data_IF_605491132410
#
_entry.id   IF_605491132410
#
_cell.length_a   1.000
_cell.length_b   1.000
_cell.length_c   1.000
_cell.angle_alpha   90.00
_cell.angle_beta   90.00
_cell.angle_gamma   90.00
#
_symmetry.space_group_name_H-M   'P 1'
#
loop_
_entity.id
_entity.type
_entity.pdbx_description
1 polymer ?
#
# COMPACT_ATOMS: atom_id res chain seq x y z
N UNK A 1 90.74 -39.10 1.70
CA UNK A 1 89.62 -39.24 0.20
C UNK A 1 87.95 -38.16 1.00
N UNK A 2 88.08 -37.42 0.73
CA UNK A 2 86.59 -36.73 1.15
C UNK A 2 85.63 -36.53 0.44
N UNK A 3 84.60 -36.55 0.61
CA UNK A 3 83.16 -36.51 0.42
C UNK A 3 82.10 -35.46 0.77
N UNK A 4 82.44 -33.69 0.07
CA UNK A 4 81.70 -33.37 0.09
C UNK A 4 80.24 -33.11 0.10
N UNK A 5 79.29 -33.29 0.82
CA UNK A 5 77.85 -33.23 0.69
C UNK A 5 77.64 -31.45 0.65
N UNK A 6 76.95 -31.34 -0.07
CA UNK A 6 76.07 -29.97 -0.39
C UNK A 6 75.05 -30.08 0.29
N UNK A 7 74.52 -29.54 1.16
CA UNK A 7 72.75 -29.11 1.56
C UNK A 7 72.38 -27.96 0.48
N UNK A 8 71.36 -28.20 -0.03
CA UNK A 8 70.24 -27.25 -0.61
C UNK A 8 69.50 -27.03 0.32
N UNK A 9 69.43 -25.21 0.70
CA UNK A 9 68.72 -24.69 1.13
C UNK A 9 67.55 -24.07 0.49
N UNK A 10 66.11 -24.68 0.63
CA UNK A 10 65.07 -24.54 -0.28
C UNK A 10 64.59 -23.21 0.37
N UNK A 11 64.49 -22.22 -0.21
CA UNK A 11 63.63 -21.13 0.16
C UNK A 11 62.07 -21.43 -0.25
N UNK A 12 61.41 -21.54 1.05
CA UNK A 12 60.03 -21.33 0.66
C UNK A 12 59.86 -19.76 0.79
N UNK A 13 59.30 -19.27 -1.04
CA UNK A 13 58.92 -18.07 -0.73
C UNK A 13 57.09 -18.44 -0.23
N UNK A 14 56.52 -17.39 0.88
CA UNK A 14 55.27 -17.61 0.77
C UNK A 14 54.96 -16.49 0.30
N UNK A 15 54.15 -16.45 -0.58
CA UNK A 15 53.66 -15.41 -1.26
C UNK A 15 51.98 -15.29 -0.60
N UNK A 16 51.84 -14.16 0.08
CA UNK A 16 50.70 -14.15 0.93
C UNK A 16 50.08 -13.02 0.13
N UNK A 17 48.90 -13.74 -0.45
CA UNK A 17 47.76 -13.25 -1.58
C UNK A 17 46.84 -12.17 -0.61
N UNK A 18 47.25 -10.66 -0.71
CA UNK A 18 46.50 -10.04 -0.17
C UNK A 18 44.81 -10.04 -0.35
N UNK A 19 44.00 -10.61 -0.26
CA UNK A 19 42.80 -10.53 -0.58
C UNK A 19 42.27 -9.20 -0.22
N UNK A 20 42.58 -7.83 -0.93
CA UNK A 20 42.16 -6.70 -1.17
C UNK A 20 40.34 -7.12 -1.26
N UNK A 21 39.77 -7.23 -0.46
CA UNK A 21 38.07 -6.92 -0.42
C UNK A 21 38.43 -5.78 -0.94
N UNK A 22 37.99 -5.08 -1.81
CA UNK A 22 37.46 -4.06 -2.36
C UNK A 22 35.92 -4.00 -1.63
N UNK A 23 35.60 -3.33 -0.40
CA UNK A 23 34.20 -2.80 -0.08
C UNK A 23 34.01 -1.70 -1.23
N UNK A 24 32.96 -2.25 -1.82
CA UNK A 24 32.18 -1.37 -2.61
C UNK A 24 31.68 -0.24 -1.61
N UNK A 25 32.58 0.65 -1.65
CA UNK A 25 32.37 2.16 -1.42
C UNK A 25 30.55 2.24 -1.37
N UNK A 26 29.53 2.05 -0.07
CA UNK A 26 28.27 1.99 -0.78
C UNK A 26 27.70 3.92 -1.46
N UNK A 27 27.21 3.96 -2.01
CA UNK A 27 26.75 5.02 -2.78
C UNK A 27 25.56 5.57 -2.03
N UNK A 28 26.35 7.15 -1.52
CA UNK A 28 25.47 7.84 -0.62
C UNK A 28 24.54 8.19 -1.84
N UNK A 29 23.29 7.20 -1.10
CA UNK A 29 21.74 7.87 -1.88
C UNK A 29 20.85 8.39 -0.86
N UNK A 30 20.62 9.46 -1.61
CA UNK A 30 19.96 10.15 -1.27
C UNK A 30 18.50 10.36 -1.98
N UNK A 31 17.40 10.21 -0.98
CA UNK A 31 15.56 10.14 -1.08
C UNK A 31 14.91 10.87 -0.87
N UNK A 32 13.93 11.62 -1.14
CA UNK A 32 13.42 12.49 -1.50
C UNK A 32 12.01 12.04 -1.92
N UNK A 33 10.61 12.40 -0.47
CA UNK A 33 8.85 12.20 -0.85
C UNK A 33 8.38 13.26 -0.61
N UNK A 34 7.68 13.90 -1.40
CA UNK A 34 6.69 15.20 -1.67
C UNK A 34 5.11 14.57 -1.33
N UNK A 35 4.32 14.93 -0.30
CA UNK A 35 3.00 15.04 -0.33
C UNK A 35 2.09 15.93 0.50
N UNK A 36 0.71 15.38 0.52
CA UNK A 36 -0.34 16.82 1.83
C UNK A 36 -0.33 15.89 2.67
N UNK A 37 -0.05 14.58 2.95
CA UNK A 37 -0.71 13.61 3.73
C UNK A 37 0.09 12.72 4.73
N UNK A 38 1.35 12.98 4.73
CA UNK A 38 2.44 12.16 5.50
C UNK A 38 1.89 11.79 6.80
N UNK A 39 0.97 12.39 7.01
CA UNK A 39 0.69 12.24 9.07
C UNK A 39 -0.29 11.36 9.40
N UNK A 40 -1.10 10.68 8.07
CA UNK A 40 -2.51 10.08 8.42
C UNK A 40 -2.68 9.04 7.31
N UNK A 41 -2.97 8.00 7.44
CA UNK A 41 -3.67 6.79 6.98
C UNK A 41 -2.39 6.51 6.19
N UNK A 42 -2.72 5.91 4.94
CA UNK A 42 -1.47 5.68 3.39
C UNK A 42 0.12 6.42 3.59
N UNK A 43 -0.27 7.78 4.25
CA UNK A 43 1.02 8.21 4.13
C UNK A 43 2.17 7.85 5.23
N UNK A 44 1.60 7.44 6.52
CA UNK A 44 1.71 6.56 7.60
C UNK A 44 2.89 6.08 6.89
N UNK A 45 2.37 5.03 6.14
CA UNK A 45 3.43 3.96 5.37
C UNK A 45 4.64 3.99 4.67
N UNK A 46 4.23 5.20 4.16
CA UNK A 46 5.04 5.41 3.10
C UNK A 46 6.39 5.83 4.12
N UNK A 47 6.64 7.64 4.88
CA UNK A 47 7.04 7.41 6.06
C UNK A 47 7.63 6.71 6.86
N UNK A 48 6.87 5.32 7.15
CA UNK A 48 7.46 4.46 7.83
C UNK A 48 8.91 3.51 6.82
N UNK A 49 8.57 3.54 5.92
CA UNK A 49 9.28 2.51 5.28
C UNK A 49 10.70 3.18 4.83
N UNK A 50 10.77 5.09 4.69
CA UNK A 50 11.35 5.32 3.97
C UNK A 50 11.87 5.73 5.83
N UNK A 51 11.76 5.57 6.63
CA UNK A 51 12.57 5.45 7.51
C UNK A 51 13.55 4.42 8.39
N UNK A 52 12.30 3.74 7.67
CA UNK A 52 13.21 2.14 7.62
C UNK A 52 14.58 2.04 6.99
N UNK A 53 14.22 2.75 5.54
CA UNK A 53 15.45 2.62 4.48
C UNK A 53 16.51 3.17 5.08
N UNK A 54 16.55 4.94 6.11
CA UNK A 54 17.35 5.18 6.18
C UNK A 54 18.08 4.43 7.21
N UNK A 55 17.34 3.99 8.32
CA UNK A 55 17.89 3.40 9.41
C UNK A 55 18.82 1.98 8.85
N UNK A 56 18.39 1.04 7.72
CA UNK A 56 18.95 0.08 7.74
C UNK A 56 20.16 0.45 6.46
N UNK A 57 19.26 1.04 5.87
CA UNK A 57 20.63 1.29 4.57
C UNK A 57 21.44 2.15 4.39
N UNK A 58 21.27 3.07 5.18
CA UNK A 58 22.36 4.25 5.67
C UNK A 58 21.74 5.10 4.69
N UNK A 59 20.09 5.50 3.86
CA UNK A 59 20.29 6.70 2.86
C UNK A 59 20.05 7.78 3.77
N UNK A 60 20.10 8.93 3.17
CA UNK A 60 19.40 10.13 3.33
C UNK A 60 18.32 10.87 3.07
N UNK A 61 16.98 10.77 3.86
CA UNK A 61 15.71 11.14 3.56
C UNK A 61 15.67 12.62 3.63
N UNK A 62 14.29 13.18 2.78
CA UNK A 62 14.15 14.38 2.80
C UNK A 62 12.30 14.42 2.60
N UNK A 63 11.70 14.75 3.51
CA UNK A 63 10.19 14.97 3.69
C UNK A 63 9.85 15.64 3.15
N UNK A 64 9.00 16.30 1.93
CA UNK A 64 8.57 17.51 2.18
C UNK A 64 7.14 17.40 1.98
N UNK A 65 6.26 18.10 3.00
CA UNK A 65 4.51 17.94 3.35
C UNK A 65 4.52 19.65 2.65
N UNK A 66 3.71 19.38 1.55
CA UNK A 66 3.08 20.77 0.72
C UNK A 66 1.68 21.36 1.50
N UNK A 67 1.23 20.70 2.68
CA UNK A 67 0.54 21.54 3.36
C UNK A 67 -0.15 21.21 2.41
N UNK A 68 -0.81 20.56 1.66
CA UNK A 68 -1.98 21.08 0.52
C UNK A 68 -2.00 22.36 -0.20
N UNK A 69 -0.61 23.24 -0.95
CA UNK A 69 -0.78 24.32 -1.40
C UNK A 69 -0.42 24.48 -2.26
N UNK A 70 -1.50 23.97 -3.42
CA UNK A 70 -1.69 24.11 -4.59
C UNK A 70 -0.50 25.33 -5.55
N UNK A 71 -0.68 26.36 -4.82
CA UNK A 71 0.57 27.27 -5.43
C UNK A 71 1.30 26.83 -5.05
N UNK A 72 2.78 26.37 -4.16
CA UNK A 72 3.33 26.04 -3.55
C UNK A 72 4.66 24.51 -4.54
N UNK A 73 3.16 23.98 -5.06
CA UNK A 73 3.81 22.53 -5.85
C UNK A 73 4.60 22.70 -6.90
N UNK A 74 4.63 23.75 -8.06
CA UNK A 74 5.71 23.87 -9.19
C UNK A 74 6.58 24.35 -8.13
N UNK A 75 7.06 25.11 -7.62
CA UNK A 75 8.30 25.48 -6.90
C UNK A 75 9.03 24.41 -5.63
N UNK A 76 8.21 23.75 -5.17
CA UNK A 76 8.87 22.48 -4.28
C UNK A 76 9.39 21.16 -5.40
N UNK A 77 8.80 20.90 -6.43
CA UNK A 77 8.74 20.12 -7.56
C UNK A 77 10.67 20.67 -8.39
N UNK A 78 9.84 21.38 -8.55
CA UNK A 78 11.49 22.68 -9.15
C UNK A 78 12.82 22.39 -7.83
N UNK A 79 12.59 22.67 -6.83
CA UNK A 79 13.57 22.36 -6.06
C UNK A 79 14.14 21.00 -5.48
N UNK A 80 13.45 20.22 -5.72
CA UNK A 80 13.32 18.84 -5.43
C UNK A 80 14.07 18.14 -7.20
N UNK A 81 14.47 18.75 -7.75
CA UNK A 81 14.64 18.17 -9.41
C UNK A 81 15.96 18.86 -9.63
N UNK A 82 15.84 20.25 -9.78
CA UNK A 82 17.04 21.73 -9.93
C UNK A 82 18.74 20.66 -9.71
N UNK A 83 18.97 20.01 -8.73
CA UNK A 83 20.00 20.47 -8.11
C UNK A 83 20.40 18.77 -8.13
N UNK A 84 19.81 17.49 -8.89
CA UNK A 84 20.11 16.70 -8.70
C UNK A 84 21.16 15.86 -7.50
N UNK A 85 19.87 16.03 -6.26
CA UNK A 85 20.66 15.82 -5.16
C UNK A 85 20.17 14.50 -4.64
N UNK A 86 18.65 13.90 -5.41
CA UNK A 86 18.13 13.10 -5.00
C UNK A 86 18.30 11.80 -6.03
N UNK A 87 18.39 10.68 -5.61
CA UNK A 87 18.53 9.34 -6.64
C UNK A 87 16.94 8.96 -6.55
N UNK A 88 15.80 9.26 -5.79
CA UNK A 88 14.50 8.90 -5.92
C UNK A 88 13.91 10.08 -5.35
N UNK A 89 12.75 10.27 -5.73
CA UNK A 89 11.75 11.73 -5.56
C UNK A 89 10.66 10.72 -6.13
N UNK A 90 9.79 10.21 -4.28
CA UNK A 90 8.46 9.57 -4.54
C UNK A 90 7.81 10.49 -4.31
N UNK A 91 6.37 10.90 -4.97
CA UNK A 91 5.22 11.57 -5.21
C UNK A 91 4.26 10.80 -4.68
N UNK A 92 3.71 11.42 -3.68
CA UNK A 92 1.92 10.68 -3.43
C UNK A 92 0.95 11.94 -3.46
N UNK A 93 0.12 11.27 -4.16
CA UNK A 93 -1.39 12.47 -4.42
C UNK A 93 -1.40 12.99 -5.58
N UNK A 94 -2.77 12.53 -5.58
CA UNK A 94 -3.20 13.18 -7.00
C UNK A 94 -3.22 14.60 -7.40
N UNK A 95 -3.06 15.60 -6.62
CA UNK A 95 -3.46 16.93 -6.44
C UNK A 95 -1.95 17.22 -7.06
N UNK A 96 -0.76 16.53 -6.73
CA UNK A 96 0.50 16.83 -7.60
C UNK A 96 0.87 16.48 -9.08
N UNK A 97 0.06 15.77 -9.91
CA UNK A 97 -0.01 14.84 -10.90
C UNK A 97 0.58 16.18 -12.09
N UNK A 98 -0.61 17.15 -12.22
CA UNK A 98 -0.05 18.15 -13.14
C UNK A 98 1.63 18.99 -12.89
N UNK A 99 1.93 19.00 -11.42
CA UNK A 99 3.16 19.41 -11.34
C UNK A 99 4.04 18.31 -11.52
N UNK A 100 3.88 17.08 -11.20
CA UNK A 100 4.68 16.07 -11.27
C UNK A 100 5.22 15.62 -12.90
N UNK A 101 4.22 16.00 -13.69
CA UNK A 101 4.19 15.78 -15.09
C UNK A 101 5.21 16.63 -15.86
N UNK A 102 4.59 17.96 -15.57
CA UNK A 102 5.41 19.10 -15.60
C UNK A 102 7.35 19.29 -15.59
N UNK A 103 7.19 18.58 -14.54
CA UNK A 103 8.59 18.71 -13.83
C UNK A 103 9.33 17.23 -13.89
N UNK A 104 8.82 16.66 -14.66
CA UNK A 104 9.70 15.14 -15.17
C UNK A 104 10.04 15.73 -16.25
N UNK A 105 8.74 15.67 -17.38
CA UNK A 105 9.94 16.22 -18.89
C UNK A 105 10.67 17.42 -18.74
N UNK A 106 10.57 18.58 -17.61
CA UNK A 106 11.43 19.67 -17.38
C UNK A 106 13.30 18.71 -17.12
N UNK A 107 12.61 17.72 -16.22
CA UNK A 107 14.22 17.38 -15.44
C UNK A 107 13.87 15.41 -15.78
N UNK A 108 14.91 15.02 -17.20
CA UNK A 108 14.29 13.84 -17.71
C UNK A 108 15.39 12.81 -16.56
N UNK A 109 16.44 13.45 -16.06
CA UNK A 109 17.10 12.96 -15.20
C UNK A 109 16.56 12.33 -13.94
N UNK A 110 15.77 13.07 -13.48
CA UNK A 110 15.19 13.08 -11.91
C UNK A 110 14.23 11.59 -11.59
N UNK A 111 14.95 10.85 -11.34
CA UNK A 111 13.72 9.76 -11.34
C UNK A 111 12.77 9.93 -10.27
N UNK A 112 11.47 10.41 -10.64
CA UNK A 112 10.59 10.54 -10.01
C UNK A 112 9.75 8.66 -9.73
N UNK A 113 8.87 8.67 -8.59
CA UNK A 113 8.21 7.16 -8.53
C UNK A 113 6.90 8.02 -7.97
N UNK A 114 6.03 7.95 -8.52
CA UNK A 114 4.79 8.17 -8.53
C UNK A 114 3.91 7.37 -7.32
N UNK A 115 3.84 7.60 -6.69
CA UNK A 115 2.85 6.09 -5.68
C UNK A 115 1.27 5.80 -5.82
N UNK A 116 0.78 4.82 -5.95
CA UNK A 116 -0.40 4.70 -5.86
C UNK A 116 -1.45 5.51 -7.11
N UNK A 117 -0.84 5.15 -7.82
CA UNK A 117 -1.62 6.38 -9.32
C UNK A 117 -0.68 5.98 -10.72
N UNK A 118 -1.39 6.12 -11.89
CA UNK A 118 -0.92 6.19 -13.28
C UNK A 118 -1.10 7.77 -13.75
N UNK A 119 -0.38 8.28 -14.55
CA UNK A 119 -0.12 9.14 -15.33
C UNK A 119 0.38 8.93 -16.93
N UNK A 120 0.02 9.70 -17.70
CA UNK A 120 0.53 9.35 -19.12
C UNK A 120 2.33 9.76 -19.07
N UNK A 121 3.40 9.57 -18.60
CA UNK A 121 4.15 10.08 -18.17
C UNK A 121 5.51 8.86 -18.54
N UNK A 122 6.02 8.30 -19.91
CA UNK A 122 7.16 7.94 -20.01
C UNK A 122 8.95 8.21 -19.10
N UNK A 123 8.43 9.12 -18.00
CA UNK A 123 9.91 9.95 -17.26
C UNK A 123 9.78 9.64 -15.41
N UNK A 124 8.25 8.59 -15.62
CA UNK A 124 8.23 8.32 -14.43
C UNK A 124 7.73 6.86 -13.71
N UNK A 125 8.39 6.57 -12.89
CA UNK A 125 8.37 4.77 -12.38
C UNK A 125 6.79 5.23 -11.60
N UNK A 126 6.34 3.82 -11.37
CA UNK A 126 4.93 3.70 -11.47
C UNK A 126 5.00 2.84 -9.91
N UNK A 127 4.92 3.22 -8.24
CA UNK A 127 4.96 2.19 -7.88
C UNK A 127 3.49 2.09 -7.01
N UNK A 128 2.37 0.97 -7.88
CA UNK A 128 1.10 0.75 -7.78
C UNK A 128 0.92 -0.40 -6.88
N UNK A 129 -0.64 -0.87 -6.29
CA UNK A 129 -0.66 -1.87 -5.43
C UNK A 129 -2.04 -2.20 -6.62
N UNK A 130 -2.26 -3.35 -6.29
CA UNK A 130 -3.18 -4.77 -6.43
C UNK A 130 -4.10 -4.68 -5.83
N UNK A 131 -5.17 -3.30 -5.46
CA UNK A 131 -5.64 -3.00 -3.80
C UNK A 131 -7.49 -3.43 -4.79
N UNK A 132 -6.94 -3.83 -5.62
CA UNK A 132 -8.45 -4.68 -6.21
C UNK A 132 -8.42 -5.97 -5.96
N UNK A 133 -7.30 -7.06 -5.74
CA UNK A 133 -7.08 -7.92 -4.86
C UNK A 133 -7.15 -8.07 -3.50
N UNK A 134 -7.01 -7.42 -2.72
CA UNK A 134 -6.76 -6.92 -1.27
C UNK A 134 -7.74 -6.74 -0.79
N UNK A 135 -9.57 -5.95 -2.03
CA UNK A 135 -10.36 -5.41 -1.77
C UNK A 135 -10.99 -6.84 -2.19
N UNK A 136 -11.22 -7.58 -2.82
CA UNK A 136 -11.56 -9.03 -3.09
C UNK A 136 -11.85 -9.77 -1.85
N UNK A 137 -11.19 -9.95 -1.40
CA UNK A 137 -10.84 -10.16 0.11
C UNK A 137 -11.29 -10.00 1.38
N UNK A 138 -11.72 -8.49 1.41
CA UNK A 138 -12.19 -8.30 1.91
C UNK A 138 -13.85 -8.15 1.78
N UNK A 139 -14.00 -7.99 0.28
CA UNK A 139 -15.56 -8.34 0.28
C UNK A 139 -16.03 -9.91 0.38
N UNK A 140 -15.16 -10.49 0.03
CA UNK A 140 -15.69 -12.21 0.46
C UNK A 140 -15.67 -11.73 1.90
N UNK A 141 -14.52 -11.53 2.94
CA UNK A 141 -15.48 -11.86 4.35
C UNK A 141 -16.49 -11.01 4.27
N UNK A 142 -16.85 -9.90 3.74
CA UNK A 142 -18.08 -9.01 3.56
C UNK A 142 -19.49 -10.06 3.51
N UNK A 143 -19.07 -10.16 2.36
CA UNK A 143 -20.52 -11.21 1.70
C UNK A 143 -20.52 -12.69 2.81
N UNK A 144 -19.40 -13.44 3.36
CA UNK A 144 -19.90 -14.24 3.76
C UNK A 144 -20.21 -14.21 5.20
N UNK A 145 -19.84 -13.14 5.50
CA UNK A 145 -20.60 -12.77 7.01
C UNK A 145 -22.26 -12.61 6.70
N UNK A 146 -22.55 -11.76 6.14
CA UNK A 146 -23.47 -10.75 5.56
C UNK A 146 -24.40 -12.27 5.55
N UNK A 147 -23.90 -13.44 5.05
CA UNK A 147 -24.61 -14.83 4.80
C UNK A 147 -24.81 -15.94 6.22
N UNK A 148 -23.98 -15.52 7.30
CA UNK A 148 -24.64 -15.78 8.57
C UNK A 148 -25.53 -15.16 8.83
N UNK A 149 -25.93 -13.77 8.45
CA UNK A 149 -26.99 -12.89 9.25
C UNK A 149 -26.85 -12.59 10.48
N UNK A 150 -28.25 -13.08 11.43
CA UNK A 150 -28.28 -12.58 13.19
C UNK A 150 -27.91 -13.67 14.04
N UNK A 151 -27.27 -14.88 13.11
CA UNK A 151 -26.41 -15.88 14.19
C UNK A 151 -25.01 -15.10 14.51
N UNK A 152 -24.72 -14.30 14.17
CA UNK A 152 -23.93 -12.94 14.58
C UNK A 152 -24.42 -11.99 14.95
N UNK A 153 -23.99 -11.60 16.07
CA UNK A 153 -24.15 -10.55 16.53
C UNK A 153 -23.76 -9.15 15.86
N UNK A 154 -24.57 -8.32 15.53
CA UNK A 154 -24.35 -6.79 15.08
C UNK A 154 -24.29 -6.85 13.88
N UNK A 155 -24.91 -8.12 13.26
CA UNK A 155 -25.56 -8.42 11.58
C UNK A 155 -26.75 -8.58 11.67
N UNK A 156 -27.56 -8.64 10.53
CA UNK A 156 -28.96 -8.50 10.26
C UNK A 156 -29.23 -9.65 9.42
N UNK A 157 -30.23 -9.75 8.86
CA UNK A 157 -30.73 -10.47 7.57
C UNK A 157 -30.94 -10.18 6.29
N UNK A 158 -30.70 -8.82 6.20
CA UNK A 158 -30.32 -8.03 4.80
C UNK A 158 -29.51 -8.81 3.89
N UNK A 159 -28.76 -9.22 4.12
CA UNK A 159 -27.78 -9.55 3.22
C UNK A 159 -27.27 -8.85 2.17
N UNK A 160 -27.14 -7.30 2.80
CA UNK A 160 -26.35 -6.08 2.43
C UNK A 160 -25.07 -6.07 2.99
N UNK A 161 -24.10 -5.54 2.16
CA UNK A 161 -22.92 -5.24 2.29
C UNK A 161 -22.74 -3.56 1.88
N UNK A 162 -22.23 -2.75 2.23
CA UNK A 162 -21.41 -1.10 2.00
C UNK A 162 -19.85 -1.23 1.56
N UNK A 163 -20.27 -0.10 0.99
CA UNK A 163 -19.21 0.57 0.43
C UNK A 163 -19.07 2.25 0.74
N UNK A 164 -18.33 2.80 1.20
CA UNK A 164 -17.52 4.39 1.32
C UNK A 164 -16.83 4.83 0.46
N UNK A 165 -16.56 5.23 -0.44
CA UNK A 165 -15.16 5.29 -1.50
C UNK A 165 -15.33 7.25 -0.88
N UNK A 166 -13.96 7.81 -1.12
CA UNK A 166 -13.37 9.54 -0.66
C UNK A 166 -14.09 9.86 -2.21
N UNK A 167 -13.49 9.85 -2.86
CA UNK A 167 -13.91 10.83 -4.10
C UNK A 167 -13.85 9.37 -5.25
N UNK A 168 -14.75 9.63 -6.55
CA UNK A 168 -14.79 8.84 -7.40
C UNK A 168 -13.64 8.77 -8.46
N UNK A 169 -12.74 8.49 -8.33
CA UNK A 169 -11.39 7.93 -9.18
C UNK A 169 -11.11 6.92 -9.68
N UNK A 170 -10.18 6.79 -10.63
CA UNK A 170 -10.08 5.21 -10.97
C UNK A 170 -9.52 4.59 -9.96
N UNK A 171 -8.76 4.71 -9.17
CA UNK A 171 -8.01 3.98 -7.86
C UNK A 171 -8.90 3.45 -6.99
N UNK A 172 -9.70 4.28 -6.16
CA UNK A 172 -10.98 4.30 -5.14
C UNK A 172 -12.26 3.01 -6.36
N UNK A 173 -12.43 3.34 -7.59
CA UNK A 173 -13.25 2.51 -8.25
C UNK A 173 -12.67 1.03 -8.42
N UNK A 174 -11.27 0.87 -8.61
CA UNK A 174 -10.84 -0.13 -8.12
C UNK A 174 -10.93 -1.09 -6.94
N UNK A 175 -10.76 -0.43 -6.06
CA UNK A 175 -11.11 -1.38 -4.91
C UNK A 175 -12.74 -1.90 -5.00
N UNK A 176 -13.26 -0.55 -5.07
CA UNK A 176 -14.75 -0.77 -5.35
C UNK A 176 -14.90 -2.23 -6.42
N UNK A 177 -14.65 -2.80 -7.65
CA UNK A 177 -14.53 -3.60 -8.15
C UNK A 177 -14.00 -4.59 -7.53
N UNK A 178 -13.05 -4.50 -7.02
CA UNK A 178 -12.37 -5.77 -6.21
C UNK A 178 -13.91 -6.37 -5.42
N UNK A 179 -13.98 -5.63 -4.52
CA UNK A 179 -14.98 -6.02 -3.44
C UNK A 179 -16.28 -6.49 -4.00
N UNK A 180 -16.66 -6.03 -4.70
CA UNK A 180 -17.88 -6.24 -5.27
C UNK A 180 -17.77 -7.81 -6.06
N UNK A 181 -16.07 -8.24 -6.65
CA UNK A 181 -16.32 -9.51 -7.14
C UNK A 181 -16.08 -10.60 -6.19
N UNK A 182 -15.19 -10.33 -5.01
CA UNK A 182 -15.11 -10.82 -3.58
C UNK A 182 -16.39 -11.60 -3.16
N UNK A 183 -17.16 -10.35 -2.68
CA UNK A 183 -18.73 -10.74 -2.17
C UNK A 183 -19.49 -11.39 -2.93
N UNK A 184 -19.59 -11.62 -4.28
CA UNK A 184 -20.42 -12.06 -5.23
C UNK A 184 -19.68 -13.37 -5.30
N UNK A 185 -18.21 -13.70 -5.69
CA UNK A 185 -18.07 -14.66 -5.60
C UNK A 185 -18.05 -15.92 -4.30
N UNK A 186 -18.33 -15.39 -3.02
CA UNK A 186 -18.03 -15.71 -2.14
C UNK A 186 -19.61 -15.64 -1.79
N UNK A 187 -20.94 -14.57 -1.86
CA UNK A 187 -21.67 -14.89 -1.73
C UNK A 187 -22.53 -14.04 -2.56
N UNK A 188 -23.48 -15.10 -3.40
CA UNK A 188 -23.96 -14.33 -4.85
C UNK A 188 -24.81 -13.62 -4.61
N UNK A 189 -25.76 -14.42 -3.78
CA UNK A 189 -27.06 -13.26 -3.60
C UNK A 189 -26.89 -11.86 -2.81
N UNK A 190 -25.71 -11.42 -2.21
CA UNK A 190 -25.25 -10.33 -1.27
C UNK A 190 -25.28 -9.00 -2.22
N UNK A 191 -26.21 -7.95 -1.86
CA UNK A 191 -26.40 -6.43 -2.31
C UNK A 191 -25.16 -5.93 -1.64
N UNK A 192 -24.59 -5.22 -2.85
CA UNK A 192 -23.39 -4.18 -2.22
C UNK A 192 -24.42 -2.64 -2.34
N UNK A 193 -23.85 -1.49 -1.35
CA UNK A 193 -24.45 -0.57 -1.30
C UNK A 193 -23.40 0.49 -1.37
N UNK A 194 -22.86 1.39 -2.24
CA UNK A 194 -22.11 2.01 -2.90
C UNK A 194 -22.30 3.26 -3.02
N UNK A 195 -21.52 4.48 -2.24
CA UNK A 195 -21.44 5.58 -1.73
C UNK A 195 -20.01 6.14 -2.21
N UNK A 196 -19.81 7.72 -2.59
CA UNK A 196 -18.48 7.81 -2.67
C UNK A 196 -18.85 9.51 -1.61
N UNK A 197 -18.04 10.42 -1.03
CA UNK A 197 -18.07 11.14 -0.24
C UNK A 197 -17.66 12.56 -0.76
N UNK A 198 -17.04 12.51 -1.74
CA UNK A 198 -16.54 13.54 -2.62
C UNK A 198 -15.29 14.21 -2.17
N UNK A 199 -15.09 13.70 -1.23
CA UNK A 199 -13.69 14.46 -0.11
C UNK A 199 -12.62 13.22 0.47
N UNK A 200 -11.62 13.13 0.51
CA UNK A 200 -11.30 12.61 1.62
C UNK A 200 -10.63 12.82 3.26
N UNK A 201 -10.93 14.71 2.89
CA UNK A 201 -10.97 15.16 4.74
C UNK A 201 -12.34 15.11 5.57
N UNK A 202 -13.20 14.81 5.50
CA UNK A 202 -14.60 15.26 6.19
C UNK A 202 -14.90 13.51 6.93
N UNK A 203 -14.58 13.17 8.15
CA UNK A 203 -14.93 11.87 8.92
C UNK A 203 -16.71 12.82 9.01
N UNK A 204 -17.11 13.65 9.48
CA UNK A 204 -18.66 13.54 9.16
C UNK A 204 -19.14 13.25 8.32
N UNK A 205 -18.74 13.86 7.37
CA UNK A 205 -19.72 13.27 6.03
C UNK A 205 -19.71 11.54 5.83
N UNK A 206 -18.34 10.73 6.53
CA UNK A 206 -18.23 9.51 6.42
C UNK A 206 -19.12 8.92 6.99
N UNK A 207 -19.41 9.44 8.37
CA UNK A 207 -20.32 9.02 9.11
C UNK A 207 -21.61 9.40 8.86
N UNK A 208 -21.99 10.21 8.44
CA UNK A 208 -23.39 10.18 7.79
C UNK A 208 -23.79 9.38 6.76
N UNK A 209 -22.82 9.35 5.61
CA UNK A 209 -22.77 8.35 4.76
C UNK A 209 -22.91 6.77 5.51
N UNK A 210 -22.31 6.61 6.09
CA UNK A 210 -22.40 5.18 7.22
C UNK A 210 -23.73 4.55 7.32
N UNK A 211 -24.21 5.69 8.61
CA UNK A 211 -25.20 5.03 9.33
C UNK A 211 -26.46 5.53 8.24
N UNK A 212 -26.22 6.19 7.26
CA UNK A 212 -27.33 6.10 6.30
C UNK A 212 -27.67 4.68 5.34
N UNK A 213 -25.97 3.92 5.36
CA UNK A 213 -26.04 2.55 4.58
C UNK A 213 -26.36 1.47 5.48
N UNK A 214 -25.97 1.89 7.18
CA UNK A 214 -27.01 0.84 7.85
C UNK A 214 -28.33 1.01 7.92
N UNK A 215 -28.64 1.99 7.95
CA UNK A 215 -30.61 2.28 7.32
C UNK A 215 -31.64 1.64 6.65
N UNK A 216 -29.89 1.44 5.35
CA UNK A 216 -30.77 0.13 4.12
C UNK A 216 -30.06 -0.77 4.35
N UNK A 217 -29.73 -1.30 5.58
CA UNK A 217 -29.94 -2.51 5.79
C UNK A 217 -28.43 -2.99 5.60
N UNK A 218 -27.40 -2.26 5.15
CA UNK A 218 -26.21 -2.93 5.33
C UNK A 218 -25.58 -3.40 6.59
N UNK A 219 -24.46 -4.47 6.53
CA UNK A 219 -24.36 -4.68 8.21
C UNK A 219 -22.71 -4.43 8.12
N UNK A 220 -21.96 -4.21 6.76
CA UNK A 220 -20.72 -3.80 7.30
C UNK A 220 -20.33 -3.59 6.16
N UNK A 221 -19.25 -2.54 6.44
CA UNK A 221 -19.48 -1.16 5.48
C UNK A 221 -17.63 -1.13 5.50
N UNK A 222 -17.44 -1.33 4.22
CA UNK A 222 -15.79 -0.79 3.85
C UNK A 222 -15.57 0.38 3.87
N UNK A 223 -14.69 0.57 4.22
CA UNK A 223 -14.27 2.42 4.26
C UNK A 223 -12.48 2.46 3.52
N UNK A 224 -12.76 3.26 2.31
CA UNK A 224 -12.10 3.40 1.81
C UNK A 224 -12.18 4.91 1.36
N UNK A 225 -11.95 5.97 2.22
CA UNK A 225 -12.05 7.13 2.61
C UNK A 225 -10.88 8.05 2.69
N UNK A 226 -9.48 7.69 3.15
CA UNK A 226 -8.89 8.44 3.96
C UNK A 226 -9.06 8.64 5.48
N UNK A 227 -8.75 10.09 5.57
CA UNK A 227 -9.25 10.47 7.08
C UNK A 227 -10.99 10.46 7.07
N UNK A 228 -11.81 10.59 5.71
CA UNK A 228 -12.99 10.83 6.23
C UNK A 228 -13.58 9.34 6.22
N UNK A 229 -12.61 8.15 5.83
CA UNK A 229 -13.29 6.87 6.54
C UNK A 229 -12.99 7.00 7.98
N UNK A 230 -12.04 7.72 9.17
CA UNK A 230 -12.31 7.56 10.56
C UNK A 230 -13.73 7.59 10.58
N UNK A 231 -14.31 8.34 10.18
CA UNK A 231 -16.15 8.59 10.23
C UNK A 231 -16.78 7.51 10.26
N UNK A 232 -16.63 6.59 9.34
CA UNK A 232 -17.08 5.19 9.15
C UNK A 232 -16.78 4.35 9.78
N UNK A 233 -15.62 4.17 10.46
CA UNK A 233 -15.21 3.31 11.70
C UNK A 233 -15.87 3.40 12.43
N UNK A 234 -15.80 5.01 13.41
CA UNK A 234 -16.89 5.50 14.13
C UNK A 234 -18.22 5.06 14.41
N UNK A 235 -18.87 5.26 13.39
CA UNK A 235 -20.00 5.20 12.90
C UNK A 235 -20.35 3.61 13.24
N UNK A 236 -19.31 2.66 12.69
CA UNK A 236 -19.86 0.79 13.25
C UNK A 236 -19.89 1.00 14.53
N UNK A 237 -19.12 1.47 15.48
CA UNK A 237 -19.25 1.49 16.43
C UNK A 237 -20.29 1.87 17.40
N UNK A 238 -20.93 2.74 17.01
CA UNK A 238 -21.98 3.68 16.92
C UNK A 238 -22.86 3.08 16.70
N UNK A 239 -23.07 2.64 15.93
CA UNK A 239 -24.82 1.91 15.12
C UNK A 239 -24.47 0.19 16.17
N UNK A 240 -23.60 -0.31 16.57
CA UNK A 240 -23.20 -1.93 16.38
C UNK A 240 -23.46 -3.17 15.66
N UNK A 241 -22.55 -2.40 14.44
CA UNK A 241 -22.50 -2.68 13.30
C UNK A 241 -21.08 -2.75 13.18
N UNK A 242 -20.62 -3.30 11.83
CA UNK A 242 -19.38 -3.56 11.59
C UNK A 242 -18.47 -2.80 10.38
N UNK A 243 -17.40 -2.74 10.09
CA UNK A 243 -16.62 -2.18 9.56
C UNK A 243 -15.23 -2.59 8.92
N UNK A 244 -14.55 -2.25 7.69
CA UNK A 244 -13.31 -3.17 7.18
C UNK A 244 -12.50 -1.42 6.77
N UNK A 245 -11.59 -1.74 7.74
CA UNK A 245 -10.76 -0.54 7.68
C UNK A 245 -9.39 -0.58 6.12
N UNK A 246 -8.92 0.49 5.90
CA UNK A 246 -7.94 0.19 4.64
C UNK A 246 -6.66 0.90 4.76
N UNK A 247 -5.70 0.59 4.00
CA UNK A 247 -4.14 1.19 3.82
C UNK A 247 -3.20 0.44 4.84
N UNK A 248 -4.03 0.76 6.19
CA UNK A 248 -3.04 0.51 7.40
C UNK A 248 -4.09 -0.66 8.47
N UNK A 249 -3.62 -0.70 9.53
CA UNK A 249 -4.21 -1.56 10.64
C UNK A 249 -5.30 -0.71 11.66
N UNK A 250 -6.33 -0.80 11.00
CA UNK A 250 -7.45 0.61 11.49
C UNK A 250 -8.40 -0.42 12.82
N UNK A 251 -7.51 -1.81 13.42
CA UNK A 251 -8.59 -2.51 14.19
C UNK A 251 -8.77 -1.75 15.61
N UNK A 252 -7.71 -0.67 16.19
CA UNK A 252 -7.95 -0.08 16.92
C UNK A 252 -8.81 1.35 17.07
N UNK A 253 -9.15 1.69 16.12
CA UNK A 253 -10.34 3.07 15.76
C UNK A 253 -11.37 2.77 16.28
N UNK A 254 -12.15 1.80 15.76
CA UNK A 254 -13.33 1.60 16.36
C UNK A 254 -13.59 -0.21 17.03
N UNK A 255 -12.78 -0.33 18.31
CA UNK A 255 -12.34 -1.63 18.74
C UNK A 255 -13.63 -2.32 18.93
N UNK A 256 -13.40 -3.82 18.52
CA UNK A 256 -14.28 -4.70 18.22
C UNK A 256 -15.71 -4.29 17.28
N UNK A 257 -15.50 -3.32 16.33
CA UNK A 257 -16.59 -3.19 15.33
C UNK A 257 -16.14 -2.94 14.22
N UNK A 258 -14.95 -3.41 14.15
CA UNK A 258 -13.40 -3.54 12.75
C UNK A 258 -13.35 -4.82 12.61
N UNK A 259 -14.07 -5.85 11.51
CA UNK A 259 -13.49 -6.90 11.15
C UNK A 259 -12.24 -7.53 10.59
N UNK A 260 -11.60 -6.15 9.81
CA UNK A 260 -10.65 -6.54 9.27
C UNK A 260 -10.17 -5.05 8.84
N UNK A 261 -8.50 -5.39 8.33
CA UNK A 261 -8.10 -4.08 7.99
C UNK A 261 -7.41 -4.63 6.43
N UNK A 262 -7.53 -3.89 5.25
CA UNK A 262 -7.55 -4.27 3.97
C UNK A 262 -6.12 -3.18 3.98
N UNK A 263 -4.74 -4.11 3.77
CA UNK A 263 -3.38 -3.17 4.27
C UNK A 263 -3.07 -3.04 2.48
N UNK A 264 -2.52 -1.92 2.67
CA UNK A 264 -1.36 -1.62 1.89
C UNK A 264 -0.10 -1.58 2.15
N UNK A 265 0.88 -2.56 2.01
CA UNK A 265 2.19 -2.37 2.12
C UNK A 265 2.64 -1.25 1.94
N UNK A 266 2.34 -0.10 1.96
CA UNK A 266 3.77 0.81 0.85
C UNK A 266 4.99 1.30 1.84
N UNK A 267 5.10 0.53 2.94
CA UNK A 267 6.24 0.86 3.90
C UNK A 267 7.37 -0.16 3.09
N UNK A 268 6.71 -1.16 3.19
CA UNK A 268 7.71 -2.27 2.32
C UNK A 268 8.06 -2.14 0.63
N UNK A 269 6.80 -1.31 -0.19
CA UNK A 269 6.77 -0.96 -1.68
C UNK A 269 7.99 -0.05 -1.59
N UNK A 270 8.13 0.92 -0.54
CA UNK A 270 9.10 2.06 -0.74
C UNK A 270 10.51 1.56 -0.49
N UNK A 271 10.63 0.73 0.81
CA UNK A 271 11.83 0.37 1.39
C UNK A 271 12.42 -0.62 0.16
N UNK A 272 12.01 -1.18 -0.70
CA UNK A 272 12.34 -2.34 -1.60
C UNK A 272 12.96 -1.54 -2.89
N UNK A 273 12.19 -0.28 -3.16
CA UNK A 273 11.85 0.68 -4.34
C UNK A 273 13.63 1.29 -3.99
N UNK A 274 13.87 1.74 -2.58
CA UNK A 274 15.25 2.51 -2.29
C UNK A 274 16.46 1.04 -2.20
N UNK A 275 15.85 0.15 -1.79
CA UNK A 275 17.37 -0.89 -1.40
C UNK A 275 17.41 -1.28 -2.91
N UNK A 276 16.41 -1.20 -4.33
CA UNK A 276 17.03 -1.94 -5.02
C UNK A 276 18.14 -0.60 -5.54
N UNK A 277 17.56 0.47 -5.42
CA UNK A 277 18.86 1.43 -5.62
C UNK A 277 19.86 1.64 -4.78
N UNK A 278 19.97 1.17 -4.05
CA UNK A 278 21.45 0.91 -3.16
C UNK A 278 21.92 -0.01 -3.45
N UNK A 279 21.29 -1.01 -3.80
CA UNK A 279 21.87 -2.75 -4.60
C UNK A 279 22.46 -2.34 -5.96
N UNK A 280 22.37 -1.08 -6.27
CA UNK A 280 22.80 -0.42 -7.86
C UNK A 280 21.60 -1.10 -8.96
N UNK A 281 20.56 -1.50 -8.78
CA UNK A 281 19.75 -1.86 -9.82
C UNK A 281 18.86 -0.49 -10.52
N UNK A 282 18.88 -0.37 -11.30
CA UNK A 282 18.22 0.81 -12.27
C UNK A 282 16.86 0.59 -12.39
N UNK A 283 16.12 2.06 -11.43
CA UNK A 283 14.55 1.55 -11.88
C UNK A 283 14.14 2.74 -13.57
N UNK A 284 13.79 1.53 -14.06
CA UNK A 284 13.49 2.49 -15.31
C UNK A 284 12.30 3.33 -15.70
N UNK A 285 12.36 4.53 -16.39
CA UNK A 285 11.34 5.57 -16.02
C UNK A 285 10.54 4.63 -17.33
N UNK A 286 8.80 5.03 -16.71
CA UNK A 286 7.98 3.85 -17.63
C UNK A 286 7.40 2.74 -17.12
N UNK A 287 8.28 2.15 -16.10
CA UNK A 287 8.18 1.05 -15.46
C UNK A 287 7.04 1.10 -14.40
N UNK A 288 6.10 -0.35 -14.25
CA UNK A 288 5.49 -0.58 -13.31
C UNK A 288 5.86 -1.40 -12.07
N UNK A 289 5.77 -0.70 -11.21
CA UNK A 289 6.10 -2.10 -9.87
C UNK A 289 4.65 -2.13 -9.30
N UNK A 290 4.32 -3.18 -9.27
CA UNK A 290 3.11 -3.32 -8.48
C UNK A 290 2.75 -4.59 -7.43
N UNK A 291 2.45 -3.96 -6.34
CA UNK A 291 2.69 -4.62 -4.95
C UNK A 291 1.22 -5.76 -4.77
N UNK A 292 0.93 -6.82 -4.68
CA UNK A 292 -0.06 -7.28 -4.94
C UNK A 292 0.13 -8.34 -3.86
N UNK A 293 -1.22 -9.27 -3.74
CA UNK A 293 -1.37 -10.47 -2.70
C UNK A 293 -0.43 -11.40 -2.93
N UNK A 294 0.45 -11.64 -3.51
CA UNK A 294 1.27 -12.98 -4.31
C UNK A 294 2.72 -12.19 -3.41
N UNK A 295 2.92 -11.29 -3.82
CA UNK A 295 3.91 -10.47 -3.05
C UNK A 295 3.73 -9.95 -1.10
N UNK A 296 2.55 -10.14 -0.55
CA UNK A 296 2.42 -9.17 0.41
C UNK A 296 2.21 -8.34 0.06
N UNK A 297 2.56 -7.53 -0.56
CA UNK A 297 2.20 -6.00 -1.06
C UNK A 297 0.35 -5.44 -0.56
N UNK A 298 -0.66 -6.24 -0.81
CA UNK A 298 -1.52 -5.97 -0.33
C UNK A 298 -1.91 -7.41 0.49
N UNK A 299 -2.67 -7.30 1.83
CA UNK A 299 -2.96 -8.11 2.25
C UNK A 299 -4.87 -7.95 3.09
N UNK A 300 -5.08 -8.84 3.38
CA UNK A 300 -6.32 -8.54 4.94
C UNK A 300 -5.94 -8.95 6.23
N UNK A 301 -5.71 -8.56 6.81
CA UNK A 301 -5.62 -8.25 8.86
C UNK A 301 -6.68 -8.63 9.26
N UNK A 302 -7.18 -10.25 9.73
CA UNK A 302 -8.47 -9.90 10.58
C UNK A 302 -8.15 -9.17 12.10
N UNK A 303 -8.92 -8.71 12.38
CA UNK A 303 -8.85 -7.69 13.65
C UNK A 303 -9.29 -8.55 14.59
N UNK A 304 -7.97 -8.84 15.55
CA UNK A 304 -7.95 -9.80 16.38
C UNK A 304 -9.04 -9.78 17.84
N UNK A 305 -9.73 -8.47 17.64
CA UNK A 305 -11.10 -7.93 18.83
C UNK A 305 -12.10 -8.90 17.84
N UNK A 306 -12.60 -9.17 17.00
CA UNK A 306 -13.64 -9.68 16.61
C UNK A 306 -13.31 -11.07 15.87
N UNK A 307 -11.74 -11.56 15.60
CA UNK A 307 -11.66 -13.00 15.25
C UNK A 307 -12.32 -14.26 15.64
N UNK A 308 -12.87 -13.68 16.84
CA UNK A 308 -13.74 -15.63 17.54
C UNK A 308 -15.01 -15.07 16.90
N UNK A 309 -15.45 -13.94 16.52
CA UNK A 309 -16.99 -13.78 16.00
C UNK A 309 -16.81 -14.51 14.27
N UNK A 310 -15.59 -14.10 13.45
CA UNK A 310 -15.74 -15.35 12.43
C UNK A 310 -15.28 -16.59 12.44
N UNK A 311 -16.72 -17.11 11.87
CA UNK A 311 -16.44 -18.89 11.80
C UNK A 311 -15.07 -19.38 11.16
N UNK A 312 -14.92 -20.43 11.76
CA UNK A 312 -13.78 -21.44 11.39
C UNK A 312 -13.95 -21.50 9.25
N UNK A 313 -14.82 -21.80 9.34
CA UNK A 313 -14.96 -22.24 7.57
C UNK A 313 -15.04 -20.55 6.80
N UNK A 314 -15.45 -19.76 7.22
CA UNK A 314 -14.95 -18.20 6.45
C UNK A 314 -14.09 -17.92 6.54
N UNK A 315 -12.92 -18.70 7.56
CA UNK A 315 -11.36 -18.01 7.74
C UNK A 315 -10.88 -18.86 6.59
N UNK A 316 -11.26 -20.16 6.59
CA UNK A 316 -10.40 -21.20 5.36
C UNK A 316 -10.86 -20.91 3.97
N UNK A 317 -12.24 -20.39 4.08
CA UNK A 317 -12.44 -19.63 2.50
C UNK A 317 -11.84 -18.53 1.99
N UNK A 318 -11.21 -18.24 3.04
CA UNK A 318 -10.69 -16.51 2.66
C UNK A 318 -9.17 -16.79 2.34
N UNK A 319 -8.67 -17.77 2.95
CA UNK A 319 -7.32 -18.52 2.59
C UNK A 319 -7.44 -19.27 1.39
N UNK A 320 -8.42 -19.80 0.74
CA UNK A 320 -8.74 -20.63 -0.32
C UNK A 320 -8.60 -19.90 -1.47
N UNK A 321 -9.40 -18.28 -1.04
CA UNK A 321 -9.68 -17.54 -2.19
C UNK A 321 -8.47 -16.48 -1.81
N UNK A 322 -7.47 -16.47 -1.03
CA UNK A 322 -6.05 -15.68 -0.91
C UNK A 322 -4.78 -16.45 -2.32
N UNK A 323 -5.28 -18.02 -1.69
CA UNK A 323 -4.57 -19.13 -2.53
C UNK A 323 -4.56 -19.22 -4.27
N UNK A 324 -6.22 -18.50 -4.84
CA UNK A 324 -6.78 -18.95 -5.67
C UNK A 324 -6.07 -17.46 -6.54
N UNK A 325 -6.17 -16.32 -5.62
CA UNK A 325 -5.79 -14.97 -6.58
C UNK A 325 -4.35 -15.23 -6.28
N UNK A 326 -3.54 -15.56 -5.18
CA UNK A 326 -2.05 -15.46 -5.77
C UNK A 326 -1.18 -16.72 -7.12
N UNK A 327 -2.04 -17.63 -6.88
CA UNK A 327 -1.43 -18.18 -8.49
C UNK A 327 -2.45 -17.77 -9.45
N UNK A 328 -3.10 -17.22 -9.27
CA UNK A 328 -3.86 -16.48 -10.57
C UNK A 328 -4.90 -17.09 -11.27
N UNK A 329 -5.39 -17.83 -10.43
CA UNK A 329 -6.59 -19.09 -10.80
C UNK A 329 -7.95 -17.92 -10.61
N UNK A 330 -7.77 -16.94 -9.61
CA UNK A 330 -8.44 -15.93 -9.79
C UNK A 330 -8.09 -15.12 -10.33
N UNK A 331 -8.79 -14.39 -11.17
CA UNK A 331 -8.61 -12.67 -12.05
C UNK A 331 -9.52 -11.95 -10.93
N UNK A 332 -8.77 -11.01 -10.39
CA UNK A 332 -9.48 -9.72 -10.02
C UNK A 332 -9.82 -8.67 -10.95
N UNK A 333 -11.00 -8.23 -11.04
CA UNK A 333 -11.33 -7.33 -12.05
C UNK A 333 -10.65 -6.14 -11.78
N UNK A 334 -10.11 -4.96 -12.94
CA UNK A 334 -9.76 -3.63 -12.03
C UNK A 334 -10.16 -2.66 -12.78
N UNK A 335 -9.60 -1.32 -12.38
CA UNK A 335 -9.62 -0.32 -13.52
C UNK A 335 -8.72 0.95 -13.70
N UNK A 336 -7.38 0.08 -13.12
CA UNK A 336 -6.45 0.76 -12.90
C UNK A 336 -5.90 0.34 -14.36
N UNK A 337 -5.62 -0.86 -15.13
CA UNK A 337 -4.61 -1.08 -15.73
C UNK A 337 -5.31 -0.90 -17.81
#
# INVERSE_FOLDING_TARGET
MSRWSRRLVALCGASVLALASQAALAKDVSVAAISGYFSQGFGVAIVEGLKKAEKDLGVKVKLVDTGNRALDYEEQFNNLAKGGEYDLVFVMGWELVDALQKTAEAYPNTKFVFIDGVLDSKHVVYANFAQNEGSFLAGALAGLMAEKGSDIEGLGDGKAIGFVGGRDIPVIRDFMVGYEQGAKTAAPDVRLDAVFAGTFDDPAKGSELTMALYGQGSDIVYNVAGPTGEGVLQASAAAGKYSIGVDVNQCDVAKGHVMASMLKNANVAVYDLVKDVVDGKTLEPGSVHTANVKTGGVELLLCPEVADKIPADVKAKLEELKADIASGKIKVATTTQ
#
